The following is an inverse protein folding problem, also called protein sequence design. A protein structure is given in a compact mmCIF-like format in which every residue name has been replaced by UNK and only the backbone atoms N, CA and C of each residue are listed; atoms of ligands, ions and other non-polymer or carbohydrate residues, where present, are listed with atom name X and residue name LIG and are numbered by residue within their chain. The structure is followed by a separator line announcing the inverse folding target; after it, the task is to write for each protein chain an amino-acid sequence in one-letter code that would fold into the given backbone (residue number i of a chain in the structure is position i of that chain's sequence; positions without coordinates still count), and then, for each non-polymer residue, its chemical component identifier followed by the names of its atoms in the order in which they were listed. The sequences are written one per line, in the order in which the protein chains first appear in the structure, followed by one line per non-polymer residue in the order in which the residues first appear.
data_IF_013403816338
#
_entry.id   IF_013403816338
#
_cell.length_a   1.000
_cell.length_b   1.000
_cell.length_c   1.000
_cell.angle_alpha   90.00
_cell.angle_beta   90.00
_cell.angle_gamma   90.00
#
_symmetry.space_group_name_H-M   'P 1'
#
loop_
_entity.id
_entity.type
_entity.pdbx_description
1 polymer ?
#
# COMPACT_ATOMS: atom_id res chain seq x y z
N UNK A 1 -7.02 -7.83 24.42
CA UNK A 1 -6.76 -7.05 23.33
C UNK A 1 -6.47 -7.24 22.11
N UNK A 2 -4.70 -7.20 22.05
CA UNK A 2 -4.03 -7.98 21.00
C UNK A 2 -4.50 -8.86 20.41
N UNK A 3 -4.69 -9.98 21.33
CA UNK A 3 -5.45 -11.75 20.39
C UNK A 3 -6.75 -11.34 19.88
N UNK A 4 -7.42 -9.78 20.53
CA UNK A 4 -8.83 -9.81 19.84
C UNK A 4 -8.85 -8.69 18.70
N UNK A 5 -7.24 -8.37 17.90
CA UNK A 5 -6.90 -8.12 17.07
C UNK A 5 -6.97 -8.28 16.02
N UNK A 6 -5.94 -9.51 16.20
CA UNK A 6 -5.38 -10.74 15.48
C UNK A 6 -6.47 -11.59 14.95
N UNK A 7 -7.53 -11.90 16.35
CA UNK A 7 -9.07 -12.60 15.84
C UNK A 7 -9.49 -11.47 14.68
N UNK A 8 -10.34 -11.01 14.75
CA UNK A 8 -10.80 -9.65 14.07
C UNK A 8 -10.04 -9.31 12.80
N UNK A 9 -8.91 -9.32 12.62
CA UNK A 9 -7.81 -9.78 11.60
C UNK A 9 -8.17 -10.88 10.71
N UNK A 10 -8.26 -11.85 11.32
CA UNK A 10 -7.83 -13.47 11.15
C UNK A 10 -9.26 -13.57 10.15
N UNK A 11 -10.69 -13.34 11.09
CA UNK A 11 -11.66 -13.09 10.64
C UNK A 11 -12.14 -12.24 9.31
N UNK A 12 -11.55 -11.29 9.24
CA UNK A 12 -12.11 -10.61 8.50
C UNK A 12 -11.29 -10.91 7.01
N UNK A 13 -9.92 -11.22 7.25
CA UNK A 13 -9.10 -11.58 5.88
C UNK A 13 -9.42 -13.40 5.75
N UNK A 14 -10.17 -13.91 6.48
CA UNK A 14 -10.57 -15.14 6.37
C UNK A 14 -12.40 -15.19 5.22
N UNK A 15 -13.33 -14.31 5.47
CA UNK A 15 -14.25 -13.90 5.09
C UNK A 15 -14.04 -13.11 3.88
N UNK A 16 -13.48 -12.03 3.46
CA UNK A 16 -13.24 -11.50 2.29
C UNK A 16 -11.94 -12.55 1.28
N UNK A 17 -11.56 -13.34 1.93
CA UNK A 17 -10.80 -14.31 1.21
C UNK A 17 -11.89 -15.13 0.35
N UNK A 18 -12.80 -15.84 1.29
CA UNK A 18 -14.15 -16.54 0.84
C UNK A 18 -14.52 -15.50 -0.52
N UNK A 19 -15.29 -14.76 0.09
CA UNK A 19 -15.46 -13.49 -1.20
C UNK A 19 -15.16 -13.71 -2.27
N UNK A 20 -13.48 -13.06 -2.59
CA UNK A 20 -12.98 -13.07 -3.69
C UNK A 20 -12.49 -14.31 -4.16
N UNK A 21 -12.48 -15.71 -3.86
CA UNK A 21 -12.72 -16.82 -4.22
C UNK A 21 -13.91 -17.42 -4.40
N UNK A 22 -15.05 -17.26 -4.38
CA UNK A 22 -16.31 -17.50 -4.70
C UNK A 22 -16.44 -16.28 -5.77
N UNK A 23 -16.32 -15.42 -6.04
CA UNK A 23 -16.27 -14.86 -7.49
C UNK A 23 -15.17 -15.05 -8.40
N UNK A 24 -14.38 -15.26 -8.26
CA UNK A 24 -13.23 -16.25 -9.34
C UNK A 24 -14.15 -17.43 -9.55
N UNK A 25 -14.47 -18.11 -8.87
CA UNK A 25 -15.07 -19.48 -8.71
C UNK A 25 -17.03 -19.42 -9.79
N UNK A 26 -17.02 -18.51 -10.12
CA UNK A 26 -18.22 -17.87 -10.54
C UNK A 26 -18.30 -17.46 -11.65
N UNK A 27 -17.15 -17.44 -12.17
CA UNK A 27 -16.12 -16.37 -12.88
C UNK A 27 -16.32 -14.95 -13.39
N UNK A 28 -16.43 -14.19 -12.04
CA UNK A 28 -16.98 -13.22 -12.14
C UNK A 28 -15.37 -11.99 -11.83
N UNK A 29 -14.37 -12.45 -12.26
CA UNK A 29 -13.15 -11.75 -12.15
C UNK A 29 -12.80 -11.18 -12.87
N UNK A 30 -11.82 -10.06 -12.87
CA UNK A 30 -11.21 -9.51 -14.15
C UNK A 30 -10.18 -9.82 -14.56
N UNK A 31 -9.76 -10.33 -15.85
CA UNK A 31 -8.88 -11.06 -16.42
C UNK A 31 -7.75 -9.97 -16.36
N UNK A 32 -7.85 -8.53 -17.20
CA UNK A 32 -7.25 -7.77 -17.09
C UNK A 32 -6.08 -7.37 -15.52
N UNK A 33 -6.62 -7.76 -14.23
CA UNK A 33 -5.83 -7.79 -12.92
C UNK A 33 -5.67 -8.83 -12.51
N UNK A 34 -6.46 -9.93 -12.22
CA UNK A 34 -6.19 -11.16 -11.74
C UNK A 34 -5.38 -12.06 -12.93
N UNK A 35 -5.46 -12.15 -14.06
CA UNK A 35 -5.02 -12.76 -14.53
C UNK A 35 -3.57 -12.28 -14.93
N UNK A 36 -3.39 -10.71 -15.37
CA UNK A 36 -2.64 -10.75 -15.83
C UNK A 36 -1.16 -10.96 -14.32
N UNK A 37 -1.64 -10.40 -13.07
CA UNK A 37 -0.90 -10.42 -11.99
C UNK A 37 -0.31 -11.97 -11.70
N UNK A 38 -1.33 -13.36 -12.27
CA UNK A 38 -0.93 -14.32 -11.82
C UNK A 38 -0.33 -14.50 -12.95
N UNK A 39 0.02 -14.26 -14.21
CA UNK A 39 0.66 -14.64 -15.21
C UNK A 39 2.57 -14.42 -14.90
N UNK A 40 2.36 -12.58 -14.48
CA UNK A 40 3.18 -12.13 -14.06
C UNK A 40 4.39 -12.54 -12.96
N UNK A 41 3.70 -12.98 -11.65
CA UNK A 41 4.13 -13.52 -10.67
C UNK A 41 4.70 -15.55 -10.73
N UNK A 42 3.67 -16.05 -11.89
CA UNK A 42 4.29 -17.49 -12.42
C UNK A 42 5.60 -17.03 -13.26
N UNK A 43 5.89 -16.19 -14.03
CA UNK A 43 6.67 -16.08 -15.25
C UNK A 43 8.41 -16.01 -13.93
N UNK A 44 8.26 -15.12 -13.28
CA UNK A 44 9.29 -14.92 -12.51
C UNK A 44 10.16 -16.37 -12.51
N UNK A 45 9.97 -17.33 -12.19
CA UNK A 45 10.48 -18.29 -11.89
C UNK A 45 10.52 -19.55 -12.78
N UNK A 46 9.15 -19.26 -14.13
CA UNK A 46 8.85 -20.10 -14.91
C UNK A 46 9.44 -20.07 -16.65
N UNK A 47 9.74 -18.69 -16.26
CA UNK A 47 10.28 -18.24 -17.76
C UNK A 47 11.46 -17.53 -17.52
N UNK A 48 12.46 -17.30 -18.74
CA UNK A 48 13.65 -16.91 -18.78
C UNK A 48 13.99 -15.29 -18.17
N UNK A 49 14.49 -15.38 -17.85
CA UNK A 49 14.54 -13.55 -17.15
C UNK A 49 15.00 -12.53 -17.66
N UNK A 50 15.37 -12.79 -18.69
CA UNK A 50 15.61 -11.96 -20.17
C UNK A 50 14.45 -11.60 -20.81
N UNK A 51 13.14 -12.18 -20.84
CA UNK A 51 11.77 -12.23 -21.45
C UNK A 51 11.42 -11.58 -19.85
N UNK A 52 11.42 -11.78 -18.55
CA UNK A 52 10.01 -11.37 -17.69
C UNK A 52 11.02 -10.29 -17.52
N UNK A 53 12.09 -9.78 -17.71
CA UNK A 53 12.36 -8.19 -16.57
C UNK A 53 11.82 -7.27 -17.43
N UNK A 54 11.54 -7.43 -19.14
CA UNK A 54 10.62 -6.38 -19.93
C UNK A 54 8.75 -6.66 -19.67
N UNK A 55 8.40 -7.95 -19.28
CA UNK A 55 7.16 -8.06 -18.58
C UNK A 55 6.61 -8.04 -17.17
N UNK A 56 7.32 -8.48 -16.18
CA UNK A 56 7.29 -7.60 -14.78
C UNK A 56 7.97 -6.59 -15.09
N UNK A 57 7.45 -5.87 -15.47
CA UNK A 57 7.39 -3.70 -15.42
C UNK A 57 7.77 -3.78 -14.12
N UNK A 58 9.36 -3.36 -14.25
CA UNK A 58 9.80 -2.62 -12.73
C UNK A 58 8.73 -1.98 -11.96
N UNK A 59 7.67 -1.38 -12.54
CA UNK A 59 6.46 -0.90 -11.80
C UNK A 59 6.00 -1.52 -11.03
N UNK A 60 6.37 -2.98 -10.64
CA UNK A 60 5.83 -3.96 -9.77
C UNK A 60 6.64 -4.64 -9.07
N UNK A 61 7.61 -4.11 -8.48
CA UNK A 61 9.19 -4.59 -7.96
C UNK A 61 8.19 -5.12 -6.63
N UNK A 62 7.35 -5.04 -6.14
CA UNK A 62 6.48 -5.85 -4.97
C UNK A 62 6.38 -7.45 -5.41
N UNK A 63 5.87 -7.85 -6.51
CA UNK A 63 6.18 -8.83 -7.16
C UNK A 63 7.22 -10.11 -7.19
N UNK A 64 8.40 -9.35 -6.67
CA UNK A 64 9.83 -10.38 -6.75
C UNK A 64 9.60 -11.03 -5.46
N UNK A 65 9.35 -10.30 -3.66
CA UNK A 65 9.11 -11.25 -3.21
C UNK A 65 7.67 -12.02 -2.84
N UNK A 66 6.34 -11.85 -3.99
CA UNK A 66 5.20 -11.90 -3.97
C UNK A 66 5.25 -13.29 -4.80
N UNK A 67 5.96 -13.45 -5.39
CA UNK A 67 6.37 -14.33 -6.38
C UNK A 67 6.72 -15.52 -5.72
N UNK A 68 8.15 -15.45 -4.66
CA UNK A 68 8.01 -16.39 -3.51
C UNK A 68 6.83 -17.10 -3.32
N UNK A 69 6.02 -16.69 -2.66
CA UNK A 69 4.80 -17.07 -1.84
C UNK A 69 4.05 -17.36 -2.94
N UNK A 70 3.79 -16.86 -4.21
CA UNK A 70 3.17 -17.47 -5.11
C UNK A 70 3.80 -19.34 -5.22
N UNK A 71 5.16 -19.53 -5.47
CA UNK A 71 5.45 -20.83 -5.72
C UNK A 71 4.86 -21.65 -5.35
N UNK A 72 4.24 -21.08 -3.55
CA UNK A 72 4.04 -22.69 -2.74
C UNK A 72 2.63 -23.06 -3.79
N UNK A 73 1.53 -21.76 -4.46
CA UNK A 73 0.55 -22.82 -4.39
C UNK A 73 0.57 -21.70 -5.88
N UNK A 74 0.51 -22.18 -6.96
CA UNK A 74 0.78 -20.91 -8.01
C UNK A 74 -0.41 -21.23 -9.03
N UNK A 75 -1.59 -20.36 -8.09
CA UNK A 75 -3.19 -20.82 -8.42
C UNK A 75 -3.21 -18.99 -8.04
N UNK A 76 -4.72 -18.40 -8.82
CA UNK A 76 -4.93 -16.60 -8.49
C UNK A 76 -5.58 -16.79 -7.14
N UNK A 77 -5.96 -17.89 -6.71
CA UNK A 77 -6.48 -17.49 -5.22
C UNK A 77 -5.27 -17.46 -4.11
N UNK A 78 -4.13 -17.97 -4.42
CA UNK A 78 -3.19 -17.43 -3.39
C UNK A 78 -2.89 -15.97 -3.29
N UNK A 79 -2.95 -14.98 -4.84
CA UNK A 79 -3.13 -13.69 -4.38
C UNK A 79 -4.18 -13.11 -3.95
N UNK A 80 -5.73 -13.47 -4.03
CA UNK A 80 -6.45 -13.19 -3.13
C UNK A 80 -6.83 -13.70 -1.80
N UNK A 81 -6.02 -14.51 -1.64
CA UNK A 81 -6.22 -14.92 -0.40
C UNK A 81 -5.18 -13.60 0.81
N UNK A 82 -3.82 -13.84 -0.30
CA UNK A 82 -2.58 -12.68 0.02
C UNK A 82 -3.42 -11.48 0.72
N UNK A 83 -4.29 -11.03 -0.33
CA UNK A 83 -4.38 -8.99 -0.10
C UNK A 83 -5.41 -9.19 0.32
N UNK A 84 -6.55 -10.22 0.60
CA UNK A 84 -7.21 -10.12 1.94
C UNK A 84 -6.42 -10.21 2.95
N UNK A 85 -5.78 -10.46 3.60
CA UNK A 85 -5.00 -11.25 4.85
C UNK A 85 -3.78 -9.57 4.77
N UNK A 86 -3.15 -9.18 3.77
CA UNK A 86 -2.77 -8.25 4.19
C UNK A 86 -3.25 -6.83 4.09
N UNK A 87 -4.07 -7.00 3.44
CA UNK A 87 -4.91 -5.25 3.70
C UNK A 87 -5.50 -5.58 5.37
N UNK A 88 -6.37 -6.99 5.71
CA UNK A 88 -7.07 -6.42 7.26
C UNK A 88 -5.50 -6.54 7.80
N UNK A 89 -4.68 -7.04 7.65
CA UNK A 89 -3.37 -7.02 8.86
C UNK A 89 -2.89 -5.88 8.87
N UNK A 90 -3.71 -4.37 8.30
CA UNK A 90 -3.60 -3.08 8.39
C UNK A 90 -4.02 -2.52 9.49
N UNK A 91 -4.99 -3.29 10.31
CA UNK A 91 -5.77 -3.09 11.68
C UNK A 91 -4.27 -3.19 12.65
N UNK A 92 -3.78 -4.09 12.27
CA UNK A 92 -2.73 -4.48 13.13
C UNK A 92 -1.67 -3.54 13.93
N UNK A 93 -1.05 -2.88 12.89
CA UNK A 93 0.22 -1.18 13.32
C UNK A 93 -1.26 -0.47 13.72
N UNK A 94 -1.98 0.01 13.38
CA UNK A 94 -3.09 0.99 13.74
C UNK A 94 -3.22 0.63 15.01
N UNK A 95 -3.81 -0.66 15.69
CA UNK A 95 -3.81 -0.74 17.27
C UNK A 95 -2.33 -0.45 17.87
N UNK A 96 -1.43 -0.80 16.87
CA UNK A 96 0.17 -0.47 18.06
C UNK A 96 0.34 1.02 18.00
N UNK A 97 -0.54 2.04 16.96
CA UNK A 97 0.29 2.78 17.29
C UNK A 97 -1.31 3.87 18.24
N UNK A 98 -2.22 3.37 17.75
CA UNK A 98 -3.23 3.65 18.36
C UNK A 98 -2.90 3.32 20.48
N UNK A 99 -2.38 2.28 20.60
CA UNK A 99 -1.96 2.15 21.81
C UNK A 99 -0.94 2.85 22.29
N UNK A 100 0.21 3.27 21.48
CA UNK A 100 1.24 3.89 21.64
C UNK A 100 0.82 5.41 22.22
N UNK A 101 -0.38 6.06 21.46
CA UNK A 101 -0.52 7.73 21.87
C UNK A 101 -1.42 7.54 22.58
N UNK A 102 -2.68 6.76 22.71
CA UNK A 102 -3.51 6.81 23.54
C UNK A 102 -3.38 5.92 25.17
N UNK A 103 -2.32 5.27 25.49
CA UNK A 103 -1.95 4.89 26.17
C UNK A 103 -3.39 3.66 26.56
N UNK A 104 -4.32 3.41 26.19
CA UNK A 104 -5.82 3.11 26.41
C UNK A 104 -5.62 1.85 25.44
N UNK A 105 -5.68 0.64 25.73
CA UNK A 105 -5.97 -0.84 24.73
C UNK A 105 -7.59 -0.69 24.35
N UNK A 106 -8.02 -0.44 25.31
CA UNK A 106 -9.46 -0.51 24.33
C UNK A 106 -9.81 0.73 23.08
N UNK A 107 -9.56 1.87 23.60
CA UNK A 107 -9.60 2.75 22.56
C UNK A 107 -8.87 2.61 21.12
N UNK A 108 -7.80 1.92 21.55
CA UNK A 108 -6.57 2.07 20.42
C UNK A 108 -7.32 0.10 19.62
N UNK A 109 -8.62 -0.51 20.31
CA UNK A 109 -8.73 -1.82 19.51
C UNK A 109 -9.77 -0.89 18.75
N UNK A 110 -10.77 -0.25 19.53
CA UNK A 110 -11.95 0.53 18.42
C UNK A 110 -11.18 1.28 17.38
N UNK A 111 -10.05 1.43 17.25
CA UNK A 111 -9.84 2.25 16.27
C UNK A 111 -9.46 1.45 15.00
N UNK A 112 -8.91 0.12 15.33
CA UNK A 112 -8.95 -0.84 14.46
C UNK A 112 -9.47 -1.69 14.07
N UNK A 113 -10.75 -1.45 15.06
CA UNK A 113 -12.31 -2.44 14.26
C UNK A 113 -12.56 -1.47 13.23
N UNK A 114 -12.47 0.23 13.66
CA UNK A 114 -13.39 1.29 12.57
C UNK A 114 -12.13 0.95 11.20
N UNK A 115 -10.90 0.40 10.77
CA UNK A 115 -10.54 0.30 10.15
C UNK A 115 -10.68 -0.53 9.45
N UNK A 116 -11.57 -1.60 10.04
CA UNK A 116 -11.66 -3.08 9.40
C UNK A 116 -13.04 -3.11 8.85
N UNK A 117 -14.23 -1.82 9.45
CA UNK A 117 -15.21 -1.71 9.10
C UNK A 117 -15.27 -0.92 8.19
N UNK A 118 -14.55 0.10 8.19
CA UNK A 118 -14.03 1.30 6.91
C UNK A 118 -14.56 1.11 5.72
N UNK A 119 -15.41 1.87 5.30
CA UNK A 119 -16.21 1.54 3.90
C UNK A 119 -15.40 1.71 2.88
N UNK A 120 -14.14 2.77 2.64
CA UNK A 120 -13.22 2.73 1.61
C UNK A 120 -12.77 1.79 1.54
N UNK A 121 -11.85 0.80 2.43
CA UNK A 121 -11.20 -0.51 2.35
C UNK A 121 -12.22 -1.40 1.32
N UNK A 122 -13.18 -1.82 1.41
CA UNK A 122 -14.39 -3.05 0.95
C UNK A 122 -13.69 -2.43 -0.55
N UNK A 123 -13.27 -1.74 -1.46
CA UNK A 123 -13.17 -1.34 -2.51
C UNK A 123 -12.27 -2.77 -3.01
N UNK A 124 -10.71 -1.95 -2.83
CA UNK A 124 -10.03 -2.77 -2.89
C UNK A 124 -10.10 -4.68 -2.27
N UNK A 125 -10.79 -4.59 -1.05
CA UNK A 125 -11.25 -6.23 -0.70
C UNK A 125 -12.50 -7.09 -1.55
N UNK A 126 -12.62 -6.24 -2.06
CA UNK A 126 -14.23 -6.99 -2.95
C UNK A 126 -13.67 -6.90 -5.29
N UNK A 127 -12.53 -6.04 -4.81
CA UNK A 127 -11.97 -6.14 -5.97
C UNK A 127 -10.87 -7.43 -6.06
N UNK A 128 -10.67 -8.36 -7.28
CA UNK A 128 -9.58 -9.55 -7.60
C UNK A 128 -8.38 -9.16 -6.70
N UNK A 129 -7.44 -8.88 -7.52
CA UNK A 129 -6.08 -8.59 -7.10
C UNK A 129 -5.65 -6.87 -7.92
N UNK A 130 -5.12 -6.24 -6.37
CA UNK A 130 -4.46 -4.95 -7.00
C UNK A 130 -3.26 -4.82 -6.02
N UNK A 131 -1.96 -5.36 -6.10
CA UNK A 131 -1.20 -4.62 -5.90
C UNK A 131 -0.85 -3.69 -5.18
N UNK A 132 -1.46 -2.28 -5.51
CA UNK A 132 -1.45 -1.23 -4.45
C UNK A 132 -1.95 -1.56 -3.54
N UNK A 133 -2.96 -2.16 -3.11
CA UNK A 133 -3.81 -2.01 -1.76
C UNK A 133 -3.16 -3.15 -1.19
N UNK A 134 -1.93 -3.76 -1.76
CA UNK A 134 -0.82 -3.95 -0.16
C UNK A 134 -0.15 -2.77 0.21
N UNK A 135 0.36 -1.44 -0.20
CA UNK A 135 0.79 -0.65 0.20
C UNK A 135 0.74 -0.15 1.76
N UNK A 136 -1.15 0.19 2.11
CA UNK A 136 -1.57 0.82 3.87
C UNK A 136 -0.43 -0.26 4.56
N UNK A 137 -0.23 -1.63 4.86
CA UNK A 137 0.27 -2.02 5.86
C UNK A 137 1.46 -1.88 6.09
N UNK A 138 2.30 -2.08 5.02
CA UNK A 138 3.66 -2.12 5.44
C UNK A 138 4.15 -0.36 5.58
N UNK A 139 2.88 0.44 4.94
CA UNK A 139 3.44 2.31 5.55
C UNK A 139 3.13 2.22 6.93
N UNK A 140 1.94 1.55 7.34
CA UNK A 140 1.36 1.73 8.58
C UNK A 140 2.40 1.23 9.75
N UNK A 141 3.00 0.19 9.52
CA UNK A 141 4.12 -0.43 10.44
C UNK A 141 5.78 0.36 10.36
N UNK A 142 5.44 1.10 9.06
CA UNK A 142 6.70 1.68 8.63
C UNK A 142 6.83 3.08 9.54
N UNK A 143 5.03 3.78 10.05
CA UNK A 143 4.95 4.77 10.83
C UNK A 143 5.68 3.68 12.30
N UNK A 144 4.73 3.22 12.42
CA UNK A 144 4.53 2.46 14.23
C UNK A 144 6.30 2.45 14.59
N UNK A 145 6.77 1.82 13.66
CA UNK A 145 8.08 1.77 13.78
C UNK A 145 9.20 3.13 13.74
N UNK A 146 8.93 4.19 13.13
CA UNK A 146 9.23 5.21 13.44
C UNK A 146 9.00 6.11 14.64
N UNK A 147 7.73 5.93 14.91
CA UNK A 147 6.78 5.97 16.59
C UNK A 147 7.86 5.97 17.68
N UNK A 148 8.12 4.52 17.42
CA UNK A 148 8.72 3.79 18.50
C UNK A 148 10.59 3.98 18.45
N UNK A 149 11.00 4.85 17.83
CA UNK A 149 12.40 4.21 17.46
C UNK A 149 13.29 3.34 17.18
N UNK A 150 12.91 2.41 15.92
CA UNK A 150 13.27 1.00 15.45
C UNK A 150 13.34 1.77 14.38
N UNK A 151 14.46 2.61 13.84
CA UNK A 151 14.74 3.11 12.82
C UNK A 151 15.03 1.87 11.65
N UNK A 152 15.50 0.83 12.00
CA UNK A 152 15.70 -0.78 11.34
C UNK A 152 14.06 -1.06 10.49
N UNK A 153 13.42 -1.43 11.72
CA UNK A 153 12.43 -1.74 11.03
C UNK A 153 11.55 -0.77 10.09
N UNK A 154 11.79 0.51 10.99
CA UNK A 154 10.72 1.70 9.93
C UNK A 154 11.39 1.64 8.55
N UNK A 155 12.31 1.45 8.36
CA UNK A 155 13.06 1.96 6.93
C UNK A 155 12.82 0.24 6.63
N UNK A 156 13.00 -0.96 6.69
CA UNK A 156 12.41 -2.30 6.16
C UNK A 156 11.04 -2.00 5.55
N UNK A 157 9.66 -1.74 6.44
CA UNK A 157 8.60 -1.52 6.08
C UNK A 157 8.54 -0.16 5.06
N UNK A 158 9.25 0.82 5.36
CA UNK A 158 9.12 1.44 4.07
C UNK A 158 9.71 1.32 2.92
N UNK A 159 10.94 0.82 2.60
CA UNK A 159 11.31 -0.11 1.60
C UNK A 159 10.27 -1.31 0.87
N UNK A 160 9.99 -1.44 1.72
CA UNK A 160 8.14 -2.91 1.38
C UNK A 160 7.28 -1.95 0.62
N UNK A 161 7.11 -1.26 1.20
CA UNK A 161 6.00 0.12 1.15
C UNK A 161 6.27 0.64 -0.38
N UNK A 162 7.80 0.91 -0.44
CA UNK A 162 7.70 1.66 -1.59
C UNK A 162 8.23 0.89 -2.86
N UNK A 163 8.12 -0.22 -2.45
CA UNK A 163 8.30 -1.56 -4.06
C UNK A 163 7.04 -1.68 -4.61
N UNK A 164 5.50 -1.23 -3.90
CA UNK A 164 4.44 -1.52 -4.27
C UNK A 164 3.93 -1.26 -5.52
N UNK A 165 4.41 -0.04 -5.60
CA UNK A 165 3.90 0.83 -6.90
C UNK A 165 5.32 1.52 -7.68
N UNK A 166 4.77 2.18 -8.68
CA UNK A 166 5.68 3.12 -9.12
C UNK A 166 5.61 4.40 -8.27
N UNK A 167 4.38 5.12 -8.19
CA UNK A 167 4.34 6.07 -7.27
C UNK A 167 4.85 5.97 -5.63
N UNK A 168 4.03 4.79 -5.37
CA UNK A 168 4.64 4.49 -3.88
C UNK A 168 5.82 5.09 -3.39
N UNK A 169 7.27 5.36 -3.54
CA UNK A 169 8.10 5.83 -3.19
C UNK A 169 8.20 7.37 -3.18
N UNK A 170 7.05 7.96 -3.82
CA UNK A 170 7.38 9.93 -3.83
C UNK A 170 6.34 9.45 -2.37
N UNK A 171 5.02 8.65 -2.21
CA UNK A 171 4.75 9.01 -0.83
C UNK A 171 5.46 8.62 0.70
N UNK A 172 6.58 7.72 0.36
CA UNK A 172 6.85 7.21 1.27
C UNK A 172 8.63 8.27 1.30
N UNK A 173 8.89 9.23 0.31
CA UNK A 173 10.08 10.23 0.76
C UNK A 173 9.17 11.30 0.98
N UNK A 174 7.85 11.77 0.87
CA UNK A 174 6.97 12.91 1.56
C UNK A 174 7.04 12.39 3.19
N UNK A 175 6.91 11.09 3.44
CA UNK A 175 7.15 10.92 4.87
C UNK A 175 8.24 10.57 5.43
N UNK A 176 9.38 10.63 5.07
CA UNK A 176 10.71 10.58 5.13
C UNK A 176 11.50 11.95 5.72
N UNK A 177 10.96 12.71 4.54
CA UNK A 177 11.21 14.61 5.08
C UNK A 177 10.44 15.08 5.44
N UNK A 178 8.77 14.79 5.87
CA UNK A 178 8.00 14.45 7.24
C UNK A 178 8.98 14.25 8.06
N UNK A 179 8.95 12.80 8.79
CA UNK A 179 10.12 12.47 9.89
C UNK A 179 11.36 13.58 10.17
N UNK A 180 12.33 13.37 9.26
CA UNK A 180 13.13 14.27 9.23
C UNK A 180 13.13 15.30 9.94
N UNK A 181 12.31 16.18 9.39
CA UNK A 181 11.73 17.68 9.80
C UNK A 181 11.46 17.72 11.27
N UNK A 182 10.50 16.54 11.51
CA UNK A 182 9.92 16.17 12.78
C UNK A 182 10.95 16.32 13.99
N UNK A 183 12.05 15.61 13.51
CA UNK A 183 13.10 14.85 14.69
C UNK A 183 14.14 16.16 14.47
N UNK A 184 14.29 17.03 13.73
CA UNK A 184 14.94 18.40 13.77
C UNK A 184 14.20 19.10 14.57
N UNK A 185 13.11 19.11 14.92
CA UNK A 185 12.35 20.81 15.27
C UNK A 185 12.41 19.95 16.67
N UNK A 186 12.08 18.54 17.40
CA UNK A 186 12.31 18.36 18.60
C UNK A 186 13.72 18.29 18.98
N UNK A 187 14.38 18.96 18.91
CA UNK A 187 15.59 18.77 19.29
C UNK A 187 16.28 18.70 20.82
N UNK A 188 15.88 17.99 21.80
CA UNK A 188 16.23 17.65 23.17
C UNK A 188 17.15 16.25 23.26
N UNK A 189 18.32 16.52 22.73
CA UNK A 189 19.57 15.41 23.44
C UNK A 189 19.63 13.96 23.50
N UNK A 190 18.55 13.43 22.85
CA UNK A 190 18.66 11.74 22.91
C UNK A 190 19.24 11.65 21.19
N UNK A 191 20.36 12.01 20.61
CA UNK A 191 20.75 12.19 19.30
C UNK A 191 22.07 10.88 18.98
N UNK A 192 21.16 9.51 18.54
CA UNK A 192 22.50 8.96 18.05
C UNK A 192 21.80 7.80 17.42
N UNK A 193 20.47 7.87 16.89
CA UNK A 193 19.89 7.15 16.25
C UNK A 193 18.26 7.20 15.26
N UNK A 194 18.10 8.50 15.93
CA UNK A 194 16.49 8.84 15.50
C UNK A 194 16.73 9.72 14.23
N UNK A 195 17.59 10.70 14.47
CA UNK A 195 17.89 11.37 13.29
C UNK A 195 17.81 11.54 11.82
N UNK A 196 18.72 9.90 11.68
CA UNK A 196 18.82 9.29 10.39
C UNK A 196 17.24 8.37 9.47
N UNK A 197 16.38 8.57 10.46
CA UNK A 197 15.27 7.35 9.96
C UNK A 197 14.55 7.97 9.22
N UNK A 198 14.28 9.12 9.32
CA UNK A 198 13.25 10.52 7.89
C UNK A 198 14.56 10.50 6.46
N UNK A 199 15.63 10.76 6.37
CA UNK A 199 16.89 10.66 5.65
C UNK A 199 16.84 9.44 4.84
N UNK A 200 17.00 8.49 5.46
CA UNK A 200 17.33 6.65 5.50
C UNK A 200 15.91 6.64 4.34
N UNK A 201 14.38 6.96 4.68
CA UNK A 201 13.18 6.88 4.44
C UNK A 201 13.23 7.60 2.92
N UNK A 202 14.13 8.88 2.70
CA UNK A 202 14.17 9.48 1.64
C UNK A 202 15.07 8.85 0.90
N UNK A 203 16.35 8.35 1.20
CA UNK A 203 17.03 7.95 0.23
C UNK A 203 17.00 6.84 -0.27
N UNK A 204 16.38 6.05 0.09
CA UNK A 204 15.72 4.48 -0.15
C UNK A 204 14.84 4.81 -1.27
N UNK A 205 13.89 6.10 -1.08
CA UNK A 205 12.95 5.76 -1.60
C UNK A 205 12.88 6.86 -3.15
N UNK A 206 14.40 7.75 -3.14
CA UNK A 206 14.89 8.38 -4.24
C UNK A 206 15.60 7.30 -5.24
N UNK A 207 16.02 6.05 -4.44
CA UNK A 207 16.89 5.08 -5.35
C UNK A 207 15.90 4.04 -5.79
N UNK A 208 14.61 3.85 -5.36
CA UNK A 208 13.83 2.43 -5.60
C UNK A 208 13.01 3.86 -7.00
N UNK A 209 12.43 5.11 -6.46
CA UNK A 209 11.71 5.66 -7.64
C UNK A 209 12.87 5.99 -8.75
N UNK A 210 14.13 6.36 -8.76
CA UNK A 210 15.14 6.42 -9.79
C UNK A 210 15.47 5.02 -10.87
N UNK A 211 15.41 3.78 -9.55
CA UNK A 211 16.04 2.79 -10.79
C UNK A 211 14.94 2.11 -11.16
N UNK A 212 13.10 2.27 -10.47
CA UNK A 212 12.19 1.84 -11.41
C UNK A 212 11.77 3.19 -12.52
N UNK A 213 12.48 4.17 -12.51
CA UNK A 213 12.13 5.17 -13.85
C UNK A 213 13.41 5.21 -14.79
N UNK A 214 14.24 4.10 -14.62
CA UNK A 214 15.31 3.87 -15.48
C UNK A 214 15.15 2.96 -16.39
N UNK A 215 14.57 2.23 -15.55
CA UNK A 215 13.99 0.31 -16.07
C UNK A 215 12.65 0.71 -17.10
N UNK A 216 11.98 1.72 -16.69
CA UNK A 216 10.56 1.71 -17.11
C UNK A 216 10.38 2.80 -17.94
N UNK A 217 11.03 4.24 -17.35
CA UNK A 217 10.36 5.20 -17.70
C UNK A 217 10.52 5.54 -19.48
N UNK A 218 11.93 4.84 -19.86
CA UNK A 218 11.80 5.06 -21.67
C UNK A 218 10.33 4.32 -22.26
N UNK A 219 10.14 2.86 -21.62
CA UNK A 219 8.87 2.09 -22.31
C UNK A 219 7.76 2.64 -22.31
N UNK A 220 7.63 3.03 -20.94
CA UNK A 220 6.47 3.66 -20.49
C UNK A 220 6.04 5.11 -21.58
N UNK A 221 6.98 5.77 -21.62
CA UNK A 221 6.91 7.04 -22.41
C UNK A 221 7.20 6.95 -24.23
N UNK A 222 7.21 5.72 -24.40
CA UNK A 222 7.33 5.39 -26.06
C UNK A 222 5.36 4.72 -25.90
N UNK A 223 5.72 3.85 -24.97
CA UNK A 223 4.05 3.49 -25.06
C UNK A 223 2.91 4.39 -24.94
N UNK A 224 3.20 5.38 -24.34
CA UNK A 224 1.97 6.63 -23.66
C UNK A 224 2.23 7.13 -25.18
N UNK A 225 3.37 7.56 -25.73
CA UNK A 225 3.35 8.63 -26.62
C UNK A 225 2.77 8.12 -27.96
N UNK A 226 2.99 6.49 -28.45
CA UNK A 226 2.25 5.56 -29.34
C UNK A 226 1.28 4.85 -29.34
N UNK A 227 0.43 5.50 -28.06
CA UNK A 227 -1.11 4.70 -27.50
C UNK A 227 -1.70 5.99 -27.91
N UNK A 228 -1.13 7.26 -27.58
CA UNK A 228 -1.94 8.27 -28.28
C UNK A 228 -3.18 8.06 -28.87
N UNK A 229 -3.38 7.70 -30.03
CA UNK A 229 -4.82 7.01 -30.79
C UNK A 229 -5.75 6.50 -30.10
N UNK A 230 -5.65 5.69 -28.58
CA UNK A 230 -6.53 5.34 -27.67
C UNK A 230 -7.12 5.95 -27.30
N UNK A 231 -6.99 7.48 -27.31
CA UNK A 231 -6.93 8.43 -25.81
C UNK A 231 -8.49 9.09 -25.64
N UNK A 232 -9.01 9.18 -27.81
CA UNK A 232 -10.09 9.63 -27.82
C UNK A 232 -11.20 9.28 -27.17
N UNK A 233 -11.39 7.39 -26.94
CA UNK A 233 -12.55 6.36 -26.20
C UNK A 233 -12.46 6.81 -25.12
N UNK A 234 -11.38 7.40 -24.02
CA UNK A 234 -11.54 7.33 -22.82
C UNK A 234 -11.51 8.65 -22.30
N UNK A 235 -11.15 9.57 -23.50
CA UNK A 235 -11.35 10.71 -22.80
C UNK A 235 -12.42 11.13 -22.73
N UNK A 236 -12.70 11.79 -21.33
CA UNK A 236 -13.54 12.49 -20.93
C UNK A 236 -14.94 12.00 -20.35
N UNK A 237 -14.82 10.68 -19.21
CA UNK A 237 -15.70 11.00 -18.19
C UNK A 237 -14.88 12.25 -17.28
N UNK A 238 -14.90 13.08 -17.71
CA UNK A 238 -14.84 14.44 -16.25
C UNK A 238 -15.74 13.99 -15.47
N UNK A 239 -15.27 13.29 -14.21
CA UNK A 239 -16.30 13.29 -12.90
C UNK A 239 -16.00 14.92 -12.62
N UNK A 240 -17.56 15.41 -12.92
CA UNK A 240 -17.47 16.89 -12.53
C UNK A 240 -17.02 17.17 -11.17
N UNK A 241 -16.32 18.29 -10.74
CA UNK A 241 -16.01 18.81 -9.66
C UNK A 241 -17.02 18.24 -8.22
N UNK A 242 -17.84 18.22 -8.73
CA UNK A 242 -19.17 17.64 -7.84
C UNK A 242 -18.86 16.11 -7.02
N UNK A 243 -18.61 15.49 -8.06
CA UNK A 243 -18.42 13.96 -8.13
C UNK A 243 -17.12 13.84 -7.41
N UNK A 244 -16.04 14.63 -7.97
CA UNK A 244 -15.04 14.55 -6.61
C UNK A 244 -14.97 14.84 -5.22
N UNK A 245 -15.82 16.02 -5.28
CA UNK A 245 -16.15 16.63 -3.76
C UNK A 245 -16.97 15.25 -3.20
N UNK A 246 -17.80 15.26 -3.78
CA UNK A 246 -18.86 13.94 -2.62
C UNK A 246 -18.36 12.90 -2.94
N UNK A 247 -17.37 12.17 -3.35
CA UNK A 247 -16.51 11.35 -3.47
C UNK A 247 -15.58 11.07 -2.07
N UNK A 248 -15.16 12.67 -1.95
CA UNK A 248 -14.01 12.86 -0.87
C UNK A 248 -15.16 13.03 0.58
N UNK A 249 -15.77 13.71 0.34
CA UNK A 249 -17.12 13.95 1.61
C UNK A 249 -17.55 12.19 2.10
N UNK A 250 -17.37 11.52 1.49
CA UNK A 250 -18.08 9.80 1.76
C UNK A 250 -16.72 9.40 2.03
N UNK A 251 -15.27 9.50 1.99
CA UNK A 251 -14.24 9.17 2.16
C UNK A 251 -13.99 9.05 3.86
N UNK A 252 -14.73 10.68 3.63
CA UNK A 252 -14.26 11.76 5.16
C UNK A 252 -15.41 11.32 6.44
N UNK A 253 -16.50 10.88 5.89
CA UNK A 253 -17.14 11.01 6.40
C UNK A 253 -17.52 9.84 7.86
N UNK A 254 -17.11 8.47 7.34
CA UNK A 254 -17.19 7.62 8.47
C UNK A 254 -16.20 8.23 9.72
N UNK A 255 -15.13 8.70 9.15
CA UNK A 255 -13.94 9.57 10.02
C UNK A 255 -14.77 10.88 10.52
N UNK A 256 -15.52 11.20 10.60
CA UNK A 256 -16.28 12.68 10.96
C UNK A 256 -15.24 13.59 10.94
N UNK A 257 -14.25 13.70 9.40
CA UNK A 257 -12.92 14.72 9.08
C UNK A 257 -12.57 14.44 9.99
N UNK A 258 -11.98 13.94 11.54
CA UNK A 258 -11.16 14.16 12.25
C UNK A 258 -9.51 14.16 11.74
N UNK A 259 -9.11 13.62 10.36
CA UNK A 259 -8.00 13.53 9.65
C UNK A 259 -7.40 15.08 8.95
N UNK A 260 -8.23 15.90 9.06
CA UNK A 260 -8.23 17.63 8.76
C UNK A 260 -7.48 17.95 10.09
N UNK A 261 -7.68 17.46 11.26
CA UNK A 261 -7.11 18.43 12.44
C UNK A 261 -5.50 18.07 12.68
N UNK A 262 -5.08 17.25 12.04
CA UNK A 262 -3.83 17.27 11.92
C UNK A 262 -3.12 17.66 10.47
N UNK A 263 -2.96 19.39 9.80
CA UNK A 263 -2.39 19.62 9.08
C UNK A 263 -1.05 19.43 8.56
N UNK A 264 -0.22 18.96 9.92
CA UNK A 264 1.27 18.55 9.74
C UNK A 264 1.09 17.36 8.60
N UNK A 265 0.23 16.49 8.31
CA UNK A 265 -0.11 15.27 7.67
C UNK A 265 -0.47 15.29 6.77
N UNK A 266 -1.03 16.54 6.16
CA UNK A 266 -2.10 16.14 5.22
C UNK A 266 -1.24 16.91 4.17
N UNK A 267 -0.23 16.79 4.11
CA UNK A 267 0.96 17.07 3.65
C UNK A 267 1.39 16.03 2.42
N UNK A 268 0.94 14.73 3.26
CA UNK A 268 1.10 13.06 2.50
C UNK A 268 0.34 13.00 1.70
N UNK A 269 -0.81 13.94 1.59
CA UNK A 269 -2.12 13.11 0.48
C UNK A 269 -1.59 13.77 -0.50
N UNK A 270 -0.90 15.25 -0.57
CA UNK A 270 -0.19 15.72 -1.80
C UNK A 270 0.47 14.76 -2.67
N UNK A 271 0.27 14.25 -4.30
CA UNK A 271 0.12 13.17 -5.03
C UNK A 271 1.65 13.76 -5.26
#
# INVERSE_FOLDING_TARGET
MRFAVLAAVIINGAVYSYIAIMKYMAMNASVYDLGVSSQLLYSVFHESLGYNLMHITFNKLIYLPLSVIYLIYPHPQTVLVLQAFVVSAGAYPLYLIGKLKTGDSKTAFMIALTYLLFYPLYGPLWFDFHFMALFPTPFLFSFYFYLKGDARKSVLFAVIASITDLLAPVIMGLFGLYAFLKDRRNNSEKMFNFQGTGFLIVISSIIIFTAANIYIGPGYAVSFANNSVFSSTFAFTHTSKAYEATYFFWIMLPVLFICLLAPDLLFLIIP
#
